data_IF_822769992386
#
_entry.id   IF_822769992386
#
_cell.length_a   1.000
_cell.length_b   1.000
_cell.length_c   1.000
_cell.angle_alpha   90.00
_cell.angle_beta   90.00
_cell.angle_gamma   90.00
#
_symmetry.space_group_name_H-M   'P 1'
#
loop_
_entity.id
_entity.type
_entity.pdbx_description
1 polymer ?
#
# COMPACT_ATOMS: atom_id res chain seq x y z
N UNK A 1 27.02 83.38 30.55
CA UNK A 1 26.71 82.35 29.72
C UNK A 1 26.13 81.07 30.00
N UNK A 2 24.13 81.65 29.70
CA UNK A 2 23.73 81.13 28.22
C UNK A 2 23.32 79.41 28.43
N UNK A 3 21.90 79.28 28.36
CA UNK A 3 20.56 79.46 27.38
C UNK A 3 20.08 79.00 27.86
N UNK A 4 18.52 79.94 27.48
CA UNK A 4 17.31 79.47 27.69
C UNK A 4 16.52 77.82 26.76
N UNK A 5 16.02 77.61 27.25
CA UNK A 5 14.94 76.68 26.04
C UNK A 5 14.00 77.58 25.80
N UNK A 6 13.73 77.03 24.02
CA UNK A 6 12.46 78.36 23.38
C UNK A 6 11.56 76.80 23.60
N UNK A 7 9.81 77.57 23.79
CA UNK A 7 9.01 76.63 23.38
C UNK A 7 8.74 76.25 21.88
N UNK A 8 8.28 75.13 21.44
CA UNK A 8 8.06 74.40 20.32
C UNK A 8 6.81 73.69 20.55
N UNK A 9 5.47 74.36 19.83
CA UNK A 9 4.56 74.27 19.20
C UNK A 9 4.66 72.56 18.50
N UNK A 10 4.05 71.46 18.66
CA UNK A 10 4.21 70.09 17.66
C UNK A 10 2.83 69.93 17.41
N UNK A 11 2.81 70.12 15.88
CA UNK A 11 1.76 69.70 15.10
C UNK A 11 1.02 68.17 14.92
N UNK A 12 -0.20 68.04 15.07
CA UNK A 12 -1.44 66.71 14.86
C UNK A 12 -1.22 66.02 13.73
N UNK A 13 -0.51 65.01 13.25
CA UNK A 13 -0.92 64.29 12.35
C UNK A 13 -1.11 63.06 12.30
N UNK A 14 -2.17 63.09 11.69
CA UNK A 14 -3.62 61.90 11.21
C UNK A 14 -2.89 60.85 11.02
N UNK A 15 -3.33 59.78 11.80
CA UNK A 15 -2.83 58.68 11.79
C UNK A 15 -4.02 58.14 10.45
N UNK A 16 -3.27 57.11 9.78
CA UNK A 16 -4.33 57.02 8.26
C UNK A 16 -3.33 55.39 8.09
N UNK A 17 -3.20 54.31 9.14
CA UNK A 17 -2.80 52.77 8.83
C UNK A 17 -3.27 51.84 9.82
N UNK A 18 -4.42 51.55 9.81
CA UNK A 18 -4.49 50.33 10.56
C UNK A 18 -5.97 49.39 10.02
N UNK A 19 -5.88 49.46 8.71
CA UNK A 19 -6.98 48.66 8.26
C UNK A 19 -6.96 47.39 7.96
N UNK A 20 -5.79 47.14 7.43
CA UNK A 20 -5.15 45.46 6.50
C UNK A 20 -5.11 44.85 7.33
N UNK A 21 -4.47 44.84 8.48
CA UNK A 21 -4.03 43.64 9.35
C UNK A 21 -5.71 43.33 10.33
N UNK A 22 -6.46 43.68 10.52
CA UNK A 22 -7.72 42.98 10.71
C UNK A 22 -8.48 42.49 9.73
N UNK A 23 -8.40 42.33 8.84
CA UNK A 23 -9.10 41.74 7.25
C UNK A 23 -8.21 40.48 7.31
N UNK A 24 -7.44 40.57 7.42
CA UNK A 24 -6.33 39.26 6.87
C UNK A 24 -6.46 38.18 8.07
N UNK A 25 -6.93 38.51 9.42
CA UNK A 25 -6.87 37.57 10.40
C UNK A 25 -8.50 37.71 10.71
N UNK A 26 -9.10 38.27 9.91
CA UNK A 26 -10.94 38.10 10.23
C UNK A 26 -10.91 36.70 9.08
N UNK A 27 -10.42 36.53 7.56
CA UNK A 27 -10.84 35.88 6.44
C UNK A 27 -9.93 34.49 6.84
N UNK A 28 -8.46 34.57 7.65
CA UNK A 28 -8.17 33.11 7.85
C UNK A 28 -9.02 32.46 9.08
N UNK A 29 -9.12 33.16 9.97
CA UNK A 29 -10.94 32.93 10.94
C UNK A 29 -12.32 31.92 10.37
N UNK A 30 -12.51 32.59 9.27
CA UNK A 30 -13.64 32.21 8.63
C UNK A 30 -13.36 31.08 8.04
N UNK A 31 -12.21 30.95 7.26
CA UNK A 31 -11.91 29.64 7.07
C UNK A 31 -11.69 28.47 7.42
N UNK A 32 -11.13 28.60 8.56
CA UNK A 32 -11.29 27.82 10.06
C UNK A 32 -12.81 26.99 10.90
N UNK A 33 -13.48 28.14 10.49
CA UNK A 33 -14.72 27.98 10.37
C UNK A 33 -15.39 27.10 9.20
N UNK A 34 -15.08 27.13 8.01
CA UNK A 34 -15.73 26.71 6.85
C UNK A 34 -14.89 25.44 7.20
N UNK A 35 -13.44 25.13 7.37
CA UNK A 35 -13.03 23.83 7.04
C UNK A 35 -13.50 22.93 8.60
N UNK A 36 -14.11 23.56 9.80
CA UNK A 36 -14.52 22.76 10.89
C UNK A 36 -16.39 22.03 10.17
N UNK A 37 -16.90 22.83 9.39
CA UNK A 37 -18.50 22.57 9.53
C UNK A 37 -17.87 21.60 7.91
N UNK A 38 -16.85 21.33 7.25
CA UNK A 38 -16.60 20.57 6.16
C UNK A 38 -16.16 19.23 7.08
N UNK A 39 -15.62 19.07 7.74
CA UNK A 39 -14.62 18.02 8.77
C UNK A 39 -16.29 17.47 9.20
N UNK A 40 -17.07 18.45 9.86
CA UNK A 40 -18.23 17.65 10.21
C UNK A 40 -19.59 17.45 9.87
N UNK A 41 -19.14 17.20 8.20
CA UNK A 41 -19.84 16.88 6.98
C UNK A 41 -21.23 17.88 6.93
N UNK A 42 -21.07 19.05 7.63
CA UNK A 42 -22.22 20.61 7.34
C UNK A 42 -22.03 20.84 5.93
N UNK A 43 -22.06 20.03 4.85
CA UNK A 43 -21.74 20.88 3.35
C UNK A 43 -22.61 21.90 3.25
N UNK A 44 -23.88 22.14 3.72
CA UNK A 44 -25.02 23.44 3.48
C UNK A 44 -24.02 24.74 4.41
N UNK A 45 -23.38 24.59 5.38
CA UNK A 45 -23.08 25.60 6.10
C UNK A 45 -21.74 25.72 5.50
N UNK A 46 -20.82 24.90 5.34
CA UNK A 46 -19.55 24.88 4.72
C UNK A 46 -19.57 25.48 3.39
N UNK A 47 -20.31 25.15 2.42
CA UNK A 47 -20.49 25.63 1.65
C UNK A 47 -20.42 27.13 1.48
N UNK A 48 -21.77 27.74 2.05
CA UNK A 48 -22.06 28.83 2.43
C UNK A 48 -20.76 29.98 3.35
N UNK A 49 -20.32 29.37 4.02
CA UNK A 49 -19.19 30.21 4.34
C UNK A 49 -17.61 30.30 2.96
N UNK A 50 -17.41 28.88 2.48
CA UNK A 50 -16.44 28.98 1.60
C UNK A 50 -17.35 29.59 -0.13
N UNK A 51 -18.50 29.65 -0.07
CA UNK A 51 -18.76 30.79 -1.32
C UNK A 51 -18.80 32.30 -1.00
N UNK A 52 -18.52 32.85 0.04
CA UNK A 52 -18.67 34.04 0.37
C UNK A 52 -16.73 34.39 0.18
N UNK A 53 -15.98 33.45 0.94
CA UNK A 53 -14.64 33.05 0.66
C UNK A 53 -13.66 33.71 -0.24
N UNK A 54 -14.79 32.56 -1.32
CA UNK A 54 -13.73 32.31 -2.76
C UNK A 54 -14.26 33.13 -3.90
N UNK A 55 -13.60 34.60 -4.15
CA UNK A 55 -13.86 35.13 -5.25
C UNK A 55 -13.10 34.68 -6.09
N UNK A 56 -13.64 35.27 -7.56
CA UNK A 56 -12.95 34.60 -8.88
C UNK A 56 -11.40 34.57 -8.83
N UNK A 57 -10.84 35.35 -7.98
CA UNK A 57 -9.60 35.71 -8.08
C UNK A 57 -8.71 34.54 -7.17
N UNK A 58 -9.46 33.91 -6.25
CA UNK A 58 -8.97 33.36 -5.02
C UNK A 58 -8.52 32.35 -5.90
N UNK A 59 -7.12 32.01 -5.58
CA UNK A 59 -5.67 31.02 -5.81
C UNK A 59 -6.15 29.75 -4.80
N UNK A 60 -7.01 30.30 -3.69
CA UNK A 60 -6.93 28.33 -2.92
C UNK A 60 -7.42 27.17 -3.36
N UNK A 61 -6.74 26.47 -4.01
CA UNK A 61 -7.11 25.65 -4.30
C UNK A 61 -7.93 24.21 -3.25
N UNK A 62 -7.59 24.43 -2.13
CA UNK A 62 -8.34 23.71 -1.33
C UNK A 62 -9.35 23.80 -0.71
N UNK A 63 -9.82 24.87 -0.44
CA UNK A 63 -10.77 25.58 -0.68
C UNK A 63 -12.13 25.95 -1.63
N UNK A 64 -11.42 25.68 -2.74
CA UNK A 64 -12.17 25.31 -3.92
C UNK A 64 -12.58 23.73 -4.28
N UNK A 65 -11.84 22.91 -3.81
CA UNK A 65 -12.17 22.39 -4.01
C UNK A 65 -12.97 21.32 -2.58
N UNK A 66 -12.76 21.41 -1.18
CA UNK A 66 -13.71 21.85 -0.07
C UNK A 66 -15.30 22.16 -1.11
N UNK A 67 -15.25 23.18 -1.30
CA UNK A 67 -16.32 23.51 -1.80
C UNK A 67 -17.32 22.85 -2.62
N UNK A 68 -16.49 22.42 -3.45
CA UNK A 68 -16.79 21.40 -4.97
C UNK A 68 -17.50 20.02 -4.50
N UNK A 69 -17.15 19.66 -3.36
CA UNK A 69 -16.88 18.30 -2.57
C UNK A 69 -18.68 18.85 -1.55
N UNK A 70 -18.76 19.35 -1.60
CA UNK A 70 -19.60 20.25 -0.32
C UNK A 70 -20.90 19.97 -1.27
N UNK A 71 -20.81 21.20 -2.45
CA UNK A 71 -21.72 20.99 -3.38
C UNK A 71 -22.19 19.43 -3.94
N UNK A 72 -20.90 18.79 -4.15
CA UNK A 72 -21.42 17.16 -4.46
C UNK A 72 -22.05 16.74 -3.50
N UNK A 73 -22.01 16.51 -2.48
CA UNK A 73 -22.65 15.67 -1.22
C UNK A 73 -23.79 16.28 -1.03
N UNK A 74 -24.45 17.67 -1.67
CA UNK A 74 -25.58 17.93 -1.68
C UNK A 74 -26.34 17.80 -3.08
N UNK A 75 -25.82 17.01 -3.74
CA UNK A 75 -26.40 17.05 -5.27
C UNK A 75 -25.95 18.02 -6.35
N UNK A 76 -25.33 19.37 -6.17
CA UNK A 76 -24.97 20.16 -7.08
C UNK A 76 -24.26 19.81 -8.13
N UNK A 77 -24.23 18.76 -9.08
CA UNK A 77 -22.83 18.50 -9.77
C UNK A 77 -22.23 19.24 -10.41
N UNK A 78 -23.19 20.35 -11.27
CA UNK A 78 -22.57 21.21 -12.05
C UNK A 78 -21.59 22.55 -11.16
N UNK A 79 -22.29 22.61 -10.18
CA UNK A 79 -21.71 23.74 -9.13
C UNK A 79 -20.00 23.02 -8.90
N UNK A 80 -20.47 21.84 -8.67
CA UNK A 80 -18.96 20.95 -8.23
C UNK A 80 -18.23 20.89 -9.00
N UNK A 81 -18.28 20.68 -10.30
CA UNK A 81 -17.70 20.97 -11.21
C UNK A 81 -17.27 21.90 -12.06
N UNK A 82 -17.65 23.06 -11.36
CA UNK A 82 -17.18 24.72 -11.72
C UNK A 82 -15.55 24.45 -10.76
N UNK A 83 -16.72 24.14 -9.36
CA UNK A 83 -15.08 24.36 -8.38
C UNK A 83 -14.01 23.68 -8.58
N UNK A 84 -14.42 22.13 -9.00
CA UNK A 84 -13.38 21.74 -9.41
C UNK A 84 -12.44 22.24 -10.49
N UNK A 85 -12.95 22.76 -11.58
CA UNK A 85 -12.39 23.40 -13.02
C UNK A 85 -11.07 24.95 -12.04
N UNK A 86 -11.85 25.46 -11.14
CA UNK A 86 -11.42 26.27 -10.74
C UNK A 86 -10.09 26.14 -9.56
N UNK A 87 -10.29 24.94 -9.05
CA UNK A 87 -9.06 24.62 -8.37
C UNK A 87 -8.07 24.05 -8.93
N UNK A 88 -7.84 23.64 -10.38
CA UNK A 88 -7.38 22.69 -11.42
C UNK A 88 -6.40 24.45 -12.12
N UNK A 89 -6.70 25.53 -11.75
CA UNK A 89 -6.63 26.98 -12.68
C UNK A 89 -5.22 26.95 -12.01
N UNK A 90 -4.99 27.67 -10.40
CA UNK A 90 -3.92 27.32 -9.62
C UNK A 90 -2.91 26.67 -9.49
N UNK A 91 -2.83 25.82 -10.28
CA UNK A 91 -1.61 24.73 -10.47
C UNK A 91 -1.41 23.96 -8.70
N UNK A 92 -2.71 23.34 -8.30
CA UNK A 92 -2.73 22.45 -7.16
C UNK A 92 -1.27 21.65 -7.15
N UNK A 93 -0.96 21.47 -5.63
CA UNK A 93 -0.02 20.01 -5.65
C UNK A 93 -0.61 19.08 -5.97
N UNK A 94 0.40 17.88 -5.92
CA UNK A 94 -0.41 16.95 -6.57
C UNK A 94 -1.35 16.00 -5.98
N UNK A 95 -1.16 16.12 -4.34
CA UNK A 95 -2.79 15.54 -4.06
C UNK A 95 -4.10 15.86 -3.78
N UNK A 96 -3.75 17.37 -4.34
CA UNK A 96 -5.03 17.88 -4.15
C UNK A 96 -5.74 17.98 -5.92
N UNK A 97 -4.52 17.69 -6.80
CA UNK A 97 -5.14 17.54 -8.14
C UNK A 97 -5.52 16.38 -8.06
N UNK A 98 -5.16 14.93 -8.07
CA UNK A 98 -5.51 13.86 -7.51
C UNK A 98 -6.92 13.44 -7.08
N UNK A 99 -6.98 14.27 -6.11
CA UNK A 99 -8.51 14.22 -5.55
C UNK A 99 -9.21 15.00 -6.04
N UNK A 100 -9.61 16.38 -6.72
CA UNK A 100 -10.50 16.72 -7.34
C UNK A 100 -10.46 15.78 -9.00
N UNK A 101 -9.60 14.95 -9.46
CA UNK A 101 -9.98 14.47 -10.76
C UNK A 101 -10.82 13.35 -10.37
N UNK A 102 -10.23 12.62 -9.17
CA UNK A 102 -10.93 11.68 -8.48
C UNK A 102 -12.68 11.85 -8.58
N UNK A 103 -12.82 13.09 -7.81
CA UNK A 103 -14.17 13.66 -7.64
C UNK A 103 -14.83 14.07 -9.26
N UNK A 104 -14.43 14.55 -9.69
CA UNK A 104 -14.88 14.94 -10.83
C UNK A 104 -15.04 13.61 -12.01
N UNK A 105 -14.62 12.54 -12.14
CA UNK A 105 -14.83 11.26 -12.23
C UNK A 105 -16.03 10.84 -11.48
N UNK A 106 -16.55 10.97 -10.23
CA UNK A 106 -17.52 10.57 -9.52
C UNK A 106 -19.00 11.07 -10.37
N UNK A 107 -18.64 12.35 -9.95
CA UNK A 107 -19.76 12.86 -11.00
C UNK A 107 -20.03 12.75 -12.81
N UNK A 108 -19.33 12.66 -13.46
CA UNK A 108 -18.96 12.54 -14.82
C UNK A 108 -19.74 10.71 -14.73
N UNK A 109 -19.33 9.90 -14.14
CA UNK A 109 -19.92 8.26 -13.84
C UNK A 109 -21.85 8.63 -13.32
N UNK A 110 -22.07 9.43 -12.57
CA UNK A 110 -23.13 9.67 -11.94
C UNK A 110 -24.19 10.42 -13.05
N UNK A 111 -23.37 10.96 -14.21
CA UNK A 111 -24.38 11.89 -15.33
C UNK A 111 -24.45 11.10 -16.68
N UNK A 112 -23.23 9.64 -16.39
CA UNK A 112 -23.38 8.68 -17.37
C UNK A 112 -22.66 9.24 -18.66
N UNK A 113 -21.89 9.97 -18.05
CA UNK A 113 -20.50 10.50 -18.75
C UNK A 113 -19.58 9.77 -18.85
N UNK A 114 -19.30 8.73 -19.62
CA UNK A 114 -18.92 7.31 -19.41
C UNK A 114 -16.98 7.85 -19.48
N UNK A 115 -17.10 8.20 -20.91
CA UNK A 115 -15.59 8.54 -21.74
C UNK A 115 -15.03 10.10 -21.26
N UNK A 116 -15.69 10.87 -20.43
CA UNK A 116 -14.95 11.96 -19.32
C UNK A 116 -14.84 11.38 -18.33
N UNK A 117 -15.88 10.51 -17.78
CA UNK A 117 -15.20 9.87 -15.92
C UNK A 117 -14.00 8.64 -16.18
N UNK A 118 -13.83 8.16 -17.15
CA UNK A 118 -12.59 7.48 -17.65
C UNK A 118 -11.26 8.09 -18.05
N UNK A 119 -11.60 9.51 -18.48
CA UNK A 119 -10.79 10.76 -18.69
C UNK A 119 -10.06 10.85 -17.06
N UNK A 120 -10.76 11.34 -16.55
CA UNK A 120 -10.70 12.06 -15.18
C UNK A 120 -10.30 10.86 -14.29
N UNK A 121 -10.66 9.57 -13.80
CA UNK A 121 -9.60 9.01 -13.09
C UNK A 121 -8.50 8.79 -13.50
N UNK A 122 -8.12 8.13 -14.63
CA UNK A 122 -7.01 8.32 -15.02
C UNK A 122 -6.29 9.52 -15.14
N UNK A 123 -6.67 10.99 -15.08
CA UNK A 123 -5.55 11.88 -14.77
C UNK A 123 -5.84 11.77 -13.01
N UNK A 124 -6.56 11.72 -12.17
CA UNK A 124 -6.18 11.31 -10.98
C UNK A 124 -5.37 10.55 -10.36
N UNK A 125 -5.07 9.10 -11.44
CA UNK A 125 -3.98 8.62 -11.24
C UNK A 125 -2.39 9.08 -11.78
N UNK A 126 -2.53 9.80 -12.86
CA UNK A 126 -1.35 10.56 -12.88
C UNK A 126 -0.93 11.32 -12.29
N UNK A 127 -1.94 11.71 -11.35
CA UNK A 127 -1.58 12.22 -10.34
C UNK A 127 -1.61 12.09 -9.13
N UNK A 128 -1.53 10.64 -8.69
CA UNK A 128 -1.12 9.99 -7.45
C UNK A 128 -2.42 9.46 -6.84
N UNK A 129 -3.78 9.03 -7.40
CA UNK A 129 -4.20 8.50 -6.55
C UNK A 129 -4.45 7.41 -7.09
N UNK A 130 -4.73 6.07 -5.54
CA UNK A 130 -3.84 4.89 -5.57
C UNK A 130 -5.75 4.23 -4.78
N UNK A 131 -6.47 4.66 -4.44
CA UNK A 131 -7.51 4.05 -3.58
C UNK A 131 -8.16 3.27 -4.23
N UNK A 132 -7.89 2.01 -4.61
CA UNK A 132 -8.50 0.44 -5.01
C UNK A 132 -9.78 0.98 -4.09
N UNK A 133 -10.13 0.98 -2.55
CA UNK A 133 -11.15 0.64 -1.98
C UNK A 133 -12.30 1.40 -2.47
N UNK A 134 -11.97 2.81 -2.74
CA UNK A 134 -13.01 3.64 -3.34
C UNK A 134 -13.35 3.35 -4.57
N UNK A 135 -12.71 2.92 -5.59
CA UNK A 135 -12.94 2.56 -6.63
C UNK A 135 -13.98 0.99 -7.02
N UNK A 136 -13.59 0.85 -6.12
CA UNK A 136 -14.65 -0.55 -5.30
C UNK A 136 -15.94 -0.18 -4.91
N UNK A 137 -16.08 0.39 -3.96
CA UNK A 137 -17.15 0.58 -3.17
C UNK A 137 -17.67 1.53 -2.99
N UNK A 138 -17.05 2.40 -3.91
CA UNK A 138 -18.27 3.98 -4.29
C UNK A 138 -19.47 3.56 -5.08
N UNK A 139 -19.91 3.73 -4.64
CA UNK A 139 -21.64 3.58 -6.22
C UNK A 139 -21.70 4.34 -7.11
N UNK A 140 -21.02 5.64 -7.02
CA UNK A 140 -21.33 6.54 -8.20
C UNK A 140 -19.99 5.99 -9.54
N UNK A 141 -19.25 5.37 -8.73
CA UNK A 141 -18.68 4.01 -10.51
C UNK A 141 -19.46 2.91 -10.76
N UNK A 142 -20.82 3.06 -10.35
CA UNK A 142 -21.32 1.93 -10.90
C UNK A 142 -21.71 1.50 -11.98
N UNK A 143 -22.01 2.10 -13.15
CA UNK A 143 -21.73 2.40 -14.64
C UNK A 143 -20.65 2.23 -15.32
N UNK A 144 -19.82 2.34 -14.70
CA UNK A 144 -18.14 2.36 -15.51
C UNK A 144 -16.89 1.47 -14.56
N UNK A 145 -17.55 0.47 -13.90
CA UNK A 145 -16.93 -0.53 -13.31
C UNK A 145 -16.24 -1.81 -13.88
N UNK A 146 -17.22 -1.82 -14.89
CA UNK A 146 -16.84 -2.93 -15.96
C UNK A 146 -16.42 -2.40 -17.47
N UNK A 147 -16.11 -1.05 -17.41
CA UNK A 147 -15.84 -0.85 -18.49
C UNK A 147 -14.27 -0.82 -19.00
N UNK A 148 -13.85 -1.74 -20.04
CA UNK A 148 -12.60 -1.68 -20.11
C UNK A 148 -11.67 -0.88 -19.73
N UNK A 149 -11.31 0.78 -19.75
CA UNK A 149 -10.30 1.41 -19.36
C UNK A 149 -10.54 1.23 -17.54
N UNK A 150 -11.55 1.53 -16.77
CA UNK A 150 -11.47 1.40 -15.62
C UNK A 150 -11.06 0.09 -15.18
N UNK A 151 -11.43 -1.09 -15.65
CA UNK A 151 -10.15 -2.43 -15.49
C UNK A 151 -9.45 -2.44 -15.32
N UNK A 152 -8.51 -2.01 -16.25
CA UNK A 152 -7.27 -1.56 -16.87
C UNK A 152 -6.85 -0.55 -15.84
N UNK A 153 -7.66 0.05 -15.30
CA UNK A 153 -6.96 1.20 -14.68
C UNK A 153 -6.72 0.71 -12.81
N UNK A 154 -7.64 0.21 -12.87
CA UNK A 154 -7.68 -0.76 -11.37
C UNK A 154 -6.80 -1.83 -11.68
N UNK A 155 -6.45 -2.23 -12.19
CA UNK A 155 -5.28 -3.90 -12.06
C UNK A 155 -3.89 -2.87 -11.89
N UNK A 156 -3.52 -1.81 -12.70
CA UNK A 156 -2.58 -1.22 -12.66
C UNK A 156 -2.19 -0.67 -11.29
N UNK A 157 -3.53 -0.20 -10.49
CA UNK A 157 -3.37 0.75 -9.35
C UNK A 157 -3.09 -0.58 -8.53
N UNK A 158 -3.71 -2.46 -8.22
CA UNK A 158 -3.32 -3.13 -7.85
C UNK A 158 -2.29 -3.35 -7.67
N UNK A 159 -1.69 -3.55 -8.99
CA UNK A 159 -0.10 -3.90 -9.11
C UNK A 159 0.95 -2.98 -8.02
N UNK A 160 0.68 -1.62 -8.16
CA UNK A 160 0.82 -0.57 -7.42
C UNK A 160 1.16 -1.29 -5.77
N UNK A 161 -0.22 -1.57 -5.41
CA UNK A 161 -0.37 -1.33 -3.56
C UNK A 161 -0.30 -2.82 -3.36
N UNK A 162 -0.01 -3.47 -4.51
CA UNK A 162 0.07 -5.29 -4.13
C UNK A 162 1.19 -5.92 -5.18
N UNK A 163 2.73 -5.12 -4.80
CA UNK A 163 3.78 -5.79 -6.10
C UNK A 163 3.60 -7.29 -5.90
N UNK A 164 3.72 -7.47 -5.31
CA UNK A 164 4.13 -9.05 -5.12
C UNK A 164 3.13 -10.23 -5.22
N UNK A 165 1.55 -9.54 -5.10
CA UNK A 165 0.82 -10.66 -5.50
C UNK A 165 0.28 -10.26 -6.89
N UNK A 166 0.84 -9.31 -7.51
CA UNK A 166 1.30 -9.21 -9.27
C UNK A 166 2.51 -9.66 -10.08
N UNK A 167 3.43 -10.15 -9.01
CA UNK A 167 4.47 -10.40 -9.74
C UNK A 167 4.23 -12.10 -9.79
N UNK A 168 4.26 -12.37 -10.84
CA UNK A 168 4.33 -14.16 -10.60
C UNK A 168 5.73 -14.74 -10.24
N UNK A 169 6.77 -14.28 -9.96
CA UNK A 169 7.99 -14.74 -9.37
C UNK A 169 7.82 -14.86 -7.88
N UNK A 170 7.28 -13.75 -7.28
CA UNK A 170 6.93 -13.49 -5.76
C UNK A 170 5.66 -14.92 -5.90
N UNK A 171 5.28 -15.57 -6.61
CA UNK A 171 4.46 -16.36 -6.23
C UNK A 171 4.25 -17.90 -6.65
N UNK A 172 5.76 -18.36 -7.33
CA UNK A 172 6.23 -19.44 -7.54
C UNK A 172 5.71 -20.45 -6.27
N UNK A 173 6.47 -19.85 -5.38
CA UNK A 173 5.91 -20.95 -4.08
C UNK A 173 5.02 -21.06 -3.49
N UNK A 174 3.65 -20.61 -3.96
CA UNK A 174 2.41 -20.64 -3.41
C UNK A 174 2.36 -22.20 -3.33
N UNK A 175 2.52 -22.93 -3.89
CA UNK A 175 2.03 -24.50 -4.34
C UNK A 175 2.06 -25.12 -3.16
N UNK A 176 2.81 -24.78 -1.76
CA UNK A 176 3.00 -24.55 -0.81
C UNK A 176 2.05 -24.49 0.68
N UNK A 177 1.60 -23.19 -0.18
CA UNK A 177 0.65 -22.17 1.02
C UNK A 177 -0.76 -23.63 1.27
N UNK A 178 -0.96 -23.58 2.93
CA UNK A 178 -2.15 -24.79 3.01
C UNK A 178 -1.67 -24.93 4.57
N UNK A 179 -2.86 -26.06 4.89
CA UNK A 179 -2.16 -26.81 6.49
C UNK A 179 -2.45 -27.97 5.83
N UNK A 180 -1.23 -28.58 6.48
CA UNK A 180 -0.78 -29.99 6.10
C UNK A 180 -0.80 -31.09 7.26
N UNK A 181 -0.64 -32.41 7.20
CA UNK A 181 -0.37 -33.56 7.95
C UNK A 181 0.81 -33.96 7.43
N UNK A 182 1.93 -33.97 7.70
CA UNK A 182 2.93 -34.32 7.63
C UNK A 182 3.94 -35.51 8.19
N UNK A 183 4.07 -36.51 7.12
CA UNK A 183 4.99 -37.52 6.99
C UNK A 183 6.20 -37.69 6.63
N UNK A 184 7.15 -39.11 7.10
CA UNK A 184 8.34 -39.42 6.50
C UNK A 184 7.55 -39.86 5.20
N UNK A 185 8.50 -39.75 3.51
CA UNK A 185 8.20 -39.46 2.45
C UNK A 185 8.19 -41.47 2.67
N UNK A 186 6.83 -42.04 1.95
CA UNK A 186 7.00 -43.69 1.76
C UNK A 186 6.91 -44.74 2.67
N UNK A 187 5.59 -43.62 4.28
CA UNK A 187 5.91 -44.26 5.17
C UNK A 187 4.53 -43.57 5.60
N UNK A 188 3.75 -44.36 6.53
CA UNK A 188 2.73 -43.63 7.83
C UNK A 188 3.22 -43.34 8.70
N UNK A 189 4.68 -42.93 8.95
CA UNK A 189 4.96 -42.34 10.28
C UNK A 189 4.75 -40.61 10.03
N UNK A 190 4.04 -40.67 10.86
CA UNK A 190 3.63 -38.76 11.02
C UNK A 190 5.02 -38.09 11.65
N UNK A 191 5.39 -37.45 11.42
CA UNK A 191 6.42 -36.21 11.60
C UNK A 191 5.58 -34.55 12.31
N UNK A 192 4.54 -34.49 11.67
CA UNK A 192 4.21 -32.76 12.14
C UNK A 192 2.89 -32.49 11.59
N UNK A 193 2.60 -31.27 12.20
CA UNK A 193 2.07 -30.14 11.51
C UNK A 193 2.06 -29.19 10.45
N UNK A 194 2.30 -28.34 9.38
CA UNK A 194 2.43 -27.17 8.82
C UNK A 194 1.49 -26.38 8.60
N UNK A 195 1.45 -25.15 9.20
CA UNK A 195 0.40 -24.31 8.48
C UNK A 195 1.63 -23.41 7.76
N UNK A 196 0.90 -23.32 6.76
CA UNK A 196 1.52 -22.30 5.93
C UNK A 196 0.77 -21.09 4.81
N UNK A 197 1.06 -19.96 5.42
CA UNK A 197 0.06 -19.00 5.19
C UNK A 197 0.82 -17.95 4.22
N UNK A 198 0.13 -17.04 3.44
CA UNK A 198 0.98 -15.76 2.67
C UNK A 198 0.59 -14.70 3.67
N UNK A 199 1.84 -14.14 3.63
CA UNK A 199 1.35 -12.54 4.56
C UNK A 199 2.08 -11.51 3.69
N UNK A 200 2.09 -10.13 4.83
CA UNK A 200 3.09 -9.17 4.69
C UNK A 200 2.07 -8.74 2.71
N UNK A 201 1.36 -9.03 2.79
CA UNK A 201 0.87 -8.41 0.78
C UNK A 201 1.07 -9.41 -0.12
N UNK A 202 1.32 -10.58 0.61
CA UNK A 202 1.75 -11.19 -1.05
C UNK A 202 3.24 -11.29 -0.87
N UNK A 203 4.35 -10.46 -0.10
CA UNK A 203 5.49 -10.52 -0.53
C UNK A 203 6.92 -11.76 0.41
N UNK A 204 6.09 -12.40 1.21
CA UNK A 204 6.17 -13.20 1.97
C UNK A 204 5.34 -14.23 2.37
N UNK A 205 5.76 -15.44 2.74
CA UNK A 205 5.11 -17.08 2.92
C UNK A 205 5.79 -17.66 4.38
N UNK A 206 4.85 -17.19 5.30
CA UNK A 206 5.25 -18.40 6.76
C UNK A 206 4.44 -19.04 6.83
N UNK A 207 5.63 -20.40 7.34
CA UNK A 207 5.62 -21.67 8.14
C UNK A 207 5.18 -21.45 9.38
N UNK A 208 4.37 -22.47 10.04
CA UNK A 208 4.18 -22.31 11.36
C UNK A 208 4.32 -24.16 11.92
N UNK A 209 5.75 -24.40 12.04
CA UNK A 209 5.58 -26.14 12.33
C UNK A 209 5.23 -26.22 13.99
N UNK A 210 4.48 -27.32 14.32
CA UNK A 210 4.12 -27.90 14.88
C UNK A 210 4.41 -29.44 15.08
N UNK A 211 5.24 -30.27 16.25
CA UNK A 211 5.47 -31.79 15.79
C UNK A 211 5.90 -31.75 17.37
N UNK A 212 5.59 -33.35 17.97
CA UNK A 212 5.73 -33.73 19.45
C UNK A 212 6.87 -33.69 19.77
N UNK A 213 7.96 -33.40 18.93
CA UNK A 213 9.60 -32.75 19.32
C UNK A 213 9.97 -31.57 19.68
N UNK A 214 9.44 -30.91 18.56
CA UNK A 214 9.91 -29.56 18.28
C UNK A 214 8.67 -28.52 17.55
N UNK A 215 9.02 -27.31 18.14
CA UNK A 215 8.00 -26.26 17.25
C UNK A 215 9.03 -25.33 16.19
N UNK A 216 8.44 -24.69 15.02
CA UNK A 216 9.31 -23.87 14.65
C UNK A 216 8.52 -22.84 13.77
N UNK A 217 8.89 -21.93 13.14
CA UNK A 217 8.64 -21.25 11.95
C UNK A 217 9.84 -20.86 11.00
N UNK A 218 9.13 -20.65 9.34
CA UNK A 218 10.05 -20.64 8.50
C UNK A 218 9.39 -19.21 7.84
N UNK A 219 10.33 -18.23 7.02
CA UNK A 219 9.78 -17.10 6.98
C UNK A 219 10.16 -17.06 5.09
N UNK A 220 9.26 -17.16 4.16
CA UNK A 220 9.88 -17.13 3.14
C UNK A 220 9.96 -16.23 2.09
N UNK A 221 10.57 -15.44 1.43
CA UNK A 221 10.53 -14.09 0.89
C UNK A 221 11.80 -14.25 -0.27
N UNK A 222 11.77 -12.71 -1.36
CA UNK A 222 13.02 -12.52 -2.25
C UNK A 222 13.66 -12.05 -1.92
N UNK A 223 14.84 -12.05 -1.94
CA UNK A 223 15.85 -10.99 -1.58
C UNK A 223 15.96 -10.01 -2.56
N UNK A 224 15.77 -8.67 -2.40
CA UNK A 224 15.45 -7.92 -3.32
C UNK A 224 17.51 -7.59 -4.29
N UNK A 225 17.81 -8.28 -3.70
CA UNK A 225 19.55 -8.09 -3.90
C UNK A 225 20.16 -8.94 -5.06
N UNK A 226 19.58 -10.26 -4.69
CA UNK A 226 19.67 -11.34 -6.06
C UNK A 226 18.78 -11.81 -6.29
N UNK A 227 17.29 -11.41 -6.10
CA UNK A 227 16.04 -11.72 -6.56
C UNK A 227 16.22 -13.24 -6.69
N UNK A 228 16.00 -13.75 -5.53
CA UNK A 228 16.23 -15.30 -5.30
C UNK A 228 15.07 -15.25 -4.37
N UNK A 229 14.55 -16.24 -4.09
CA UNK A 229 14.37 -17.15 -2.77
C UNK A 229 15.01 -17.11 -1.64
N UNK A 230 14.38 -17.15 -0.43
CA UNK A 230 15.54 -17.19 0.66
C UNK A 230 14.22 -17.47 1.58
N UNK A 231 14.76 -18.67 2.35
CA UNK A 231 14.17 -18.61 3.59
C UNK A 231 15.02 -19.03 4.76
N UNK A 232 14.29 -18.01 6.03
CA UNK A 232 14.92 -18.13 7.40
C UNK A 232 14.08 -18.99 8.59
N UNK A 233 14.98 -20.14 8.87
CA UNK A 233 13.77 -20.55 9.84
C UNK A 233 14.37 -20.55 11.37
N UNK A 234 13.89 -20.50 12.34
CA UNK A 234 13.79 -20.65 13.77
C UNK A 234 12.99 -21.43 14.45
N UNK A 235 13.93 -22.69 15.02
CA UNK A 235 13.03 -23.88 15.95
C UNK A 235 13.45 -23.82 17.22
N UNK A 236 12.65 -24.34 18.11
CA UNK A 236 12.50 -24.45 19.20
C UNK A 236 14.13 -25.37 19.91
N UNK A 237 14.92 -25.21 19.69
CA UNK A 237 15.67 -26.14 19.91
C UNK A 237 17.39 -25.51 20.05
N UNK A 238 18.59 -25.72 20.96
CA UNK A 238 19.61 -25.69 20.80
C UNK A 238 20.55 -25.39 18.87
N UNK A 239 20.75 -23.95 18.68
CA UNK A 239 21.51 -23.66 17.44
C UNK A 239 20.33 -24.06 16.79
N UNK A 240 18.88 -24.10 16.56
CA UNK A 240 17.69 -24.25 15.40
C UNK A 240 17.38 -23.37 14.78
N UNK A 241 18.52 -22.09 14.11
CA UNK A 241 18.23 -20.91 13.69
C UNK A 241 18.94 -22.09 12.39
N UNK A 242 18.46 -21.45 10.60
CA UNK A 242 19.03 -22.15 9.92
C UNK A 242 18.58 -21.02 8.54
N UNK A 243 19.38 -20.28 8.00
CA UNK A 243 19.15 -19.56 6.22
C UNK A 243 19.50 -20.87 5.16
N UNK A 244 18.11 -20.43 4.76
CA UNK A 244 18.61 -21.47 2.88
C UNK A 244 18.14 -19.97 2.01
N UNK A 245 19.15 -20.00 1.38
CA UNK A 245 20.06 -19.19 0.32
C UNK A 245 19.70 -19.41 -1.49
N UNK A 246 19.67 -18.70 -2.42
CA UNK A 246 19.55 -19.33 -3.60
C UNK A 246 18.41 -19.96 -4.47
N UNK A 247 16.95 -19.43 -3.51
CA UNK A 247 15.78 -20.52 -3.97
C UNK A 247 15.33 -20.20 -5.53
N UNK A 248 15.60 -21.16 -6.06
CA UNK A 248 14.45 -21.03 -7.49
C UNK A 248 13.48 -21.74 -7.80
N UNK A 249 12.59 -21.36 -8.39
CA UNK A 249 11.58 -22.44 -8.79
C UNK A 249 12.23 -23.32 -10.27
N UNK A 250 12.59 -24.21 -10.50
CA UNK A 250 12.67 -24.84 -11.35
C UNK A 250 12.42 -26.46 -11.41
N UNK A 251 12.19 -27.21 -12.70
CA UNK A 251 11.99 -29.24 -12.33
C UNK A 251 10.50 -29.46 -12.33
N UNK A 252 9.89 -27.96 -11.74
CA UNK A 252 8.29 -28.10 -10.82
C UNK A 252 8.62 -28.99 -9.15
N UNK A 253 9.73 -27.84 -8.88
CA UNK A 253 10.34 -27.89 -7.54
C UNK A 253 11.27 -26.04 -7.54
N UNK A 254 10.70 -25.95 -5.66
CA UNK A 254 11.37 -24.71 -5.30
C UNK A 254 13.05 -25.53 -4.62
N UNK A 255 13.98 -24.84 -5.26
CA UNK A 255 15.28 -25.27 -5.19
C UNK A 255 16.11 -24.64 -3.96
N UNK A 256 16.72 -24.70 -2.69
CA UNK A 256 17.89 -23.54 -2.25
C UNK A 256 18.89 -24.58 -2.05
N UNK A 257 19.37 -23.48 -1.60
CA UNK A 257 21.08 -23.81 -1.03
C UNK A 257 21.02 -23.55 0.60
N UNK A 258 22.05 -24.56 1.51
CA UNK A 258 22.42 -23.66 2.68
C UNK A 258 23.51 -24.20 3.06
N UNK A 259 24.21 -23.50 4.09
CA UNK A 259 25.31 -24.00 4.50
C UNK A 259 25.50 -23.84 5.91
N UNK A 260 26.17 -24.52 6.68
CA UNK A 260 25.73 -25.06 8.30
C UNK A 260 27.56 -25.14 8.64
N UNK A 261 28.21 -24.20 9.45
CA UNK A 261 29.80 -24.23 10.26
C UNK A 261 29.09 -25.02 11.82
N UNK A 262 30.25 -26.29 11.85
CA UNK A 262 29.77 -26.48 13.17
C UNK A 262 30.87 -25.86 14.13
N UNK A 263 30.95 -26.58 15.65
CA UNK A 263 31.47 -25.71 16.64
C UNK A 263 33.43 -25.69 16.03
N UNK A 264 33.94 -26.53 15.23
CA UNK A 264 35.35 -26.64 14.91
C UNK A 264 35.68 -25.73 13.79
N UNK A 265 34.49 -24.89 13.33
CA UNK A 265 34.15 -24.01 11.88
C UNK A 265 34.46 -24.75 10.48
N UNK A 266 34.29 -26.17 10.74
CA UNK A 266 34.06 -27.14 9.36
C UNK A 266 32.68 -26.69 8.58
N UNK A 267 32.97 -26.51 7.33
CA UNK A 267 31.22 -25.92 6.69
C UNK A 267 31.30 -27.39 6.31
N UNK A 268 29.77 -27.59 6.19
CA UNK A 268 28.67 -28.25 5.44
C UNK A 268 27.78 -27.38 4.30
N UNK A 269 28.17 -28.35 3.51
CA UNK A 269 26.84 -27.48 1.99
C UNK A 269 25.48 -28.37 2.12
N UNK A 270 24.45 -28.05 1.74
CA UNK A 270 22.93 -28.72 1.85
C UNK A 270 21.99 -28.35 0.76
N UNK A 271 21.46 -28.94 0.05
CA UNK A 271 20.23 -29.06 -0.81
C UNK A 271 18.84 -28.95 -0.03
N UNK A 272 17.90 -28.26 0.10
CA UNK A 272 16.83 -27.81 0.28
C UNK A 272 15.75 -27.86 -0.59
N UNK A 273 14.59 -29.08 -0.70
CA UNK A 273 13.90 -28.79 -2.25
C UNK A 273 12.28 -29.08 -1.83
N UNK A 274 11.33 -28.33 -1.99
CA UNK A 274 10.04 -28.39 -1.98
C UNK A 274 9.32 -29.07 -3.52
N UNK A 275 9.36 -30.26 -4.09
CA UNK A 275 8.82 -30.58 -4.86
C UNK A 275 7.09 -30.12 -4.67
N UNK A 276 7.21 -29.51 -6.21
CA UNK A 276 5.57 -29.10 -6.40
C UNK A 276 4.37 -30.51 -6.97
N UNK A 277 4.07 -31.56 -5.98
CA UNK A 277 3.86 -32.81 -6.37
C UNK A 277 1.60 -32.53 -6.58
N UNK A 278 1.26 -31.68 -6.72
CA UNK A 278 0.32 -31.18 -7.09
C UNK A 278 -0.71 -30.17 -6.16
N UNK A 279 -1.83 -30.34 -6.11
CA UNK A 279 -2.62 -29.06 -5.37
C UNK A 279 -2.86 -29.88 -3.86
N UNK A 280 -2.28 -31.11 -3.70
CA UNK A 280 -3.00 -31.66 -2.21
C UNK A 280 -1.85 -31.91 -1.65
N UNK A 281 -0.43 -32.26 -2.31
CA UNK A 281 0.71 -32.86 -1.66
C UNK A 281 1.96 -31.89 -1.97
N UNK A 282 3.10 -31.92 -1.06
CA UNK A 282 4.44 -31.33 -1.49
C UNK A 282 5.01 -32.59 -0.96
N UNK A 283 6.30 -32.85 -1.87
CA UNK A 283 7.47 -33.10 -0.43
C UNK A 283 8.63 -32.50 -0.77
N UNK A 284 9.04 -32.76 0.57
CA UNK A 284 9.89 -31.34 1.44
C UNK A 284 11.64 -32.61 1.30
N UNK A 285 12.26 -32.28 1.00
CA UNK A 285 13.55 -33.17 0.97
C UNK A 285 14.84 -32.54 1.29
N UNK A 286 15.62 -32.75 2.05
CA UNK A 286 16.45 -31.80 2.61
C UNK A 286 18.15 -33.30 2.51
N UNK A 287 19.48 -32.65 2.02
CA UNK A 287 20.66 -33.58 1.76
C UNK A 287 21.86 -32.62 2.28
N UNK A 288 22.91 -33.06 3.08
CA UNK A 288 23.90 -32.15 3.17
C UNK A 288 25.48 -33.26 2.85
N UNK A 289 25.98 -32.30 2.51
CA UNK A 289 27.87 -32.87 1.78
C UNK A 289 28.75 -32.10 2.61
N UNK A 290 29.58 -33.20 3.15
CA UNK A 290 30.74 -32.42 4.09
C UNK A 290 32.21 -32.72 2.93
N UNK A 291 32.05 -32.95 1.99
CA UNK A 291 33.21 -33.36 0.74
C UNK A 291 32.99 -32.45 -0.30
N UNK A 292 31.82 -31.40 -0.08
CA UNK A 292 32.22 -30.40 -1.56
C UNK A 292 31.59 -31.24 -2.75
N UNK A 293 30.26 -31.54 -2.38
CA UNK A 293 29.30 -32.47 -3.26
C UNK A 293 29.68 -33.97 -3.82
N UNK A 294 31.07 -34.36 -3.54
CA UNK A 294 30.90 -35.43 -4.02
C UNK A 294 30.25 -37.02 -3.23
N UNK A 295 29.65 -36.82 -2.26
CA UNK A 295 29.16 -37.44 -1.56
C UNK A 295 27.86 -36.64 -0.58
N UNK A 296 26.58 -37.33 -0.67
CA UNK A 296 25.42 -36.74 0.21
C UNK A 296 24.57 -37.76 0.50
N UNK A 297 24.00 -36.82 1.95
CA UNK A 297 23.63 -37.61 3.12
C UNK A 297 22.17 -36.87 2.99
N UNK A 298 20.83 -37.89 3.09
CA UNK A 298 20.04 -37.53 3.74
C UNK A 298 19.98 -36.89 4.78
N UNK A 299 19.11 -35.58 4.81
CA UNK A 299 19.24 -34.77 6.78
C UNK A 299 17.81 -35.52 6.84
N UNK A 300 16.68 -35.04 5.91
CA UNK A 300 15.19 -35.46 5.73
C UNK A 300 14.45 -35.68 4.29
N UNK A 301 13.30 -36.50 4.71
CA UNK A 301 12.81 -36.39 3.23
C UNK A 301 11.04 -36.63 4.26
N UNK A 302 10.36 -35.63 3.64
CA UNK A 302 8.70 -35.68 3.95
C UNK A 302 7.75 -35.17 3.15
N UNK A 303 6.77 -35.73 3.64
CA UNK A 303 5.74 -35.60 2.51
C UNK A 303 4.43 -35.43 2.75
N UNK A 304 4.18 -33.87 2.63
CA UNK A 304 3.01 -32.79 2.91
C UNK A 304 1.77 -33.38 2.37
N UNK A 305 1.00 -33.87 3.17
CA UNK A 305 -0.18 -34.40 2.84
C UNK A 305 -1.60 -33.03 3.07
N UNK A 306 -2.64 -32.51 2.25
CA UNK A 306 -2.95 -31.56 2.47
C UNK A 306 -4.10 -31.59 3.88
N UNK A 307 -4.35 -31.30 4.59
CA UNK A 307 -5.41 -30.92 5.82
C UNK A 307 -6.98 -30.69 5.16
N UNK A 308 -7.75 -31.40 5.22
CA UNK A 308 -8.81 -31.58 4.55
C UNK A 308 -10.01 -31.13 6.01
#
# INVERSE_FOLDING_TARGET
>A
MKIRPVHFKSLLLFFTVFLSGNIMSQSSQSMLVADSLYYAQNWNDARNIYERLLGDTSQNSIAWNRLGFSDYNIGNYDKALYCYAKALTFKPILPVKASVFSRMARIHALKNEKQKALTDIDSAFKAGYLNLSEMDSLTDFNNIRNEPGFVSLRQKIYAIAFPCMSDTHAREFDFWVGEWDVYVTGTTNYAGHSLVQVISGGCAILENWDSPSSTGKSINFIDPNTNKWKQSWAGSYANGVQEFINGEYRDSAMHFDFERKNAQGNKTMGRFIFYNQGPNQVRQFSESSADNGKTWTTNYDLTYKRRN
#
